data_IF_956508829781
#
_entry.id   IF_956508829781
#
_cell.length_a   1.000
_cell.length_b   1.000
_cell.length_c   1.000
_cell.angle_alpha   90.00
_cell.angle_beta   90.00
_cell.angle_gamma   90.00
#
_symmetry.space_group_name_H-M   'P 1'
#
loop_
_entity.id
_entity.type
_entity.pdbx_description
1 polymer ?
#
# COMPACT_ATOMS: atom_id res chain seq x y z
N UNK A 1 -22.38 1.75 4.81
CA UNK A 1 -21.79 2.94 5.63
C UNK A 1 -20.64 3.59 5.04
N UNK A 2 -20.58 4.82 4.67
CA UNK A 2 -20.17 5.27 3.74
C UNK A 2 -18.85 5.90 3.82
N UNK A 3 -17.34 5.72 3.13
CA UNK A 3 -16.19 5.93 3.82
C UNK A 3 -16.23 7.02 2.77
N UNK A 4 -15.32 8.52 3.14
CA UNK A 4 -15.54 9.79 3.03
C UNK A 4 -13.87 9.98 2.43
N UNK A 5 -14.04 9.96 1.00
CA UNK A 5 -12.84 10.66 0.60
C UNK A 5 -12.22 12.02 1.15
N UNK A 6 -10.97 11.97 1.31
CA UNK A 6 -10.84 13.63 1.67
C UNK A 6 -10.48 14.40 0.16
N UNK A 7 -9.76 13.85 -0.60
CA UNK A 7 -9.23 14.12 -1.46
C UNK A 7 -9.81 14.02 -2.81
N UNK A 8 -10.87 13.78 -3.55
CA UNK A 8 -11.68 13.08 -4.62
C UNK A 8 -11.69 14.10 -5.45
N UNK A 9 -11.21 15.20 -5.21
CA UNK A 9 -11.38 16.38 -6.34
C UNK A 9 -9.78 17.18 -6.63
N UNK A 10 -8.64 16.32 -5.78
CA UNK A 10 -7.12 16.59 -5.87
C UNK A 10 -6.63 15.61 -6.85
N UNK A 11 -7.32 14.54 -7.31
CA UNK A 11 -6.15 13.92 -8.30
C UNK A 11 -7.41 12.95 -9.13
N UNK A 12 -7.17 12.87 -10.51
CA UNK A 12 -7.98 11.24 -10.75
C UNK A 12 -7.05 10.27 -10.22
N UNK A 13 -7.64 9.33 -9.31
CA UNK A 13 -7.37 7.93 -9.33
C UNK A 13 -7.09 7.15 -9.85
N UNK A 14 -6.10 6.20 -10.03
CA UNK A 14 -5.59 5.47 -11.04
C UNK A 14 -6.45 4.45 -10.71
N UNK A 15 -6.76 3.28 -11.49
CA UNK A 15 -7.47 2.32 -11.80
C UNK A 15 -6.75 1.17 -11.61
N UNK A 16 -7.01 0.11 -11.69
CA UNK A 16 -5.63 -1.26 -11.66
C UNK A 16 -5.60 -1.85 -13.00
N UNK A 17 -7.29 -1.32 -13.38
CA UNK A 17 -7.07 -1.98 -15.09
C UNK A 17 -6.20 -0.79 -16.28
N UNK A 18 -6.06 0.44 -15.78
CA UNK A 18 -5.30 1.27 -16.39
C UNK A 18 -3.23 0.99 -15.86
N UNK A 19 -3.24 0.25 -14.52
CA UNK A 19 -1.92 -0.18 -13.85
C UNK A 19 -1.19 -1.55 -14.30
N UNK A 20 -2.32 -2.30 -15.04
CA UNK A 20 -2.03 -3.88 -15.07
C UNK A 20 -1.25 -3.46 -16.67
N UNK A 21 -1.38 -3.10 -17.23
CA UNK A 21 -0.95 -2.60 -18.58
C UNK A 21 0.87 -2.03 -18.64
N UNK A 22 0.57 -1.89 -17.32
CA UNK A 22 2.39 -0.90 -17.42
C UNK A 22 3.47 -1.73 -17.22
N UNK A 23 4.34 -1.64 -17.56
CA UNK A 23 5.29 -2.55 -17.42
C UNK A 23 5.72 -2.48 -16.17
N UNK A 24 5.68 -1.51 -15.20
CA UNK A 24 6.50 -1.54 -13.85
C UNK A 24 5.56 -2.25 -12.76
N UNK A 25 4.72 -2.68 -12.95
CA UNK A 25 3.77 -2.99 -11.66
C UNK A 25 3.54 -4.70 -12.30
N UNK A 26 4.07 -5.54 -11.65
CA UNK A 26 4.36 -7.02 -11.45
C UNK A 26 3.32 -7.57 -10.36
N UNK A 27 2.23 -9.08 -10.83
CA UNK A 27 2.01 -9.70 -9.67
C UNK A 27 2.86 -10.06 -9.01
N UNK A 28 2.86 -10.60 -7.83
CA UNK A 28 4.18 -11.40 -6.77
C UNK A 28 3.37 -12.63 -6.45
N UNK A 29 2.25 -12.14 -5.40
CA UNK A 29 1.30 -12.96 -5.08
C UNK A 29 -0.37 -13.06 -5.38
N UNK A 30 -1.16 -13.89 -5.17
CA UNK A 30 -2.80 -13.88 -5.46
C UNK A 30 -3.43 -14.67 -4.84
N UNK A 31 -4.44 -14.17 -3.99
CA UNK A 31 -5.29 -14.95 -3.04
C UNK A 31 -6.36 -14.85 -3.83
N UNK A 32 -6.92 -15.89 -3.71
CA UNK A 32 -8.71 -15.98 -3.89
C UNK A 32 -9.14 -17.16 -3.01
N UNK A 33 -10.10 -16.25 -1.87
CA UNK A 33 -10.53 -17.05 -1.06
C UNK A 33 -9.39 -17.67 0.13
N UNK A 34 -9.07 -18.73 0.03
CA UNK A 34 -8.08 -19.20 1.29
C UNK A 34 -7.00 -19.56 0.05
N UNK A 35 -7.40 -20.10 -0.81
CA UNK A 35 -5.94 -20.28 -1.98
C UNK A 35 -4.73 -19.20 -2.03
N UNK A 36 -3.55 -19.19 -2.02
CA UNK A 36 -2.62 -18.25 -1.81
C UNK A 36 -1.60 -19.04 -3.41
N UNK A 37 -1.00 -18.28 -4.14
CA UNK A 37 -0.96 -18.54 -5.43
C UNK A 37 0.64 -17.48 -5.43
N UNK A 38 1.67 -18.25 -5.19
CA UNK A 38 3.14 -17.31 -5.09
C UNK A 38 3.41 -16.99 -6.81
N UNK A 39 3.42 -16.18 -7.81
CA UNK A 39 3.42 -16.09 -8.88
C UNK A 39 5.03 -15.47 -9.19
N UNK A 40 5.80 -14.97 -8.08
CA UNK A 40 6.97 -14.12 -8.91
C UNK A 40 8.03 -14.82 -7.10
N UNK A 41 8.81 -16.06 -6.95
CA UNK A 41 9.16 -15.95 -5.95
C UNK A 41 11.01 -15.54 -5.61
N UNK A 42 11.72 -15.11 -6.60
CA UNK A 42 13.23 -14.62 -7.00
C UNK A 42 13.11 -13.07 -6.87
N UNK A 43 12.20 -12.52 -7.22
CA UNK A 43 12.25 -11.02 -7.05
C UNK A 43 12.86 -10.26 -6.09
N UNK A 44 13.75 -9.35 -6.14
CA UNK A 44 14.01 -8.65 -4.81
C UNK A 44 12.88 -7.56 -5.06
N UNK A 45 12.00 -7.48 -3.80
CA UNK A 45 10.82 -6.68 -3.56
C UNK A 45 11.28 -5.11 -2.22
N UNK A 46 11.09 -3.94 -3.36
CA UNK A 46 11.05 -2.51 -2.61
C UNK A 46 10.59 -1.92 -2.22
N UNK A 47 9.35 -2.05 -3.18
CA UNK A 47 8.46 -1.30 -3.05
C UNK A 47 6.99 -2.45 -4.10
N UNK A 48 6.32 -2.63 -3.27
CA UNK A 48 4.84 -2.99 -3.00
C UNK A 48 3.46 -2.51 -3.24
N UNK A 49 2.18 -2.70 -3.69
CA UNK A 49 1.09 -2.41 -3.46
C UNK A 49 0.30 -3.97 -3.88
N UNK A 50 -0.99 -3.85 -2.59
CA UNK A 50 -2.30 -4.56 -2.46
C UNK A 50 -3.40 -4.15 -3.04
N UNK A 51 -3.58 -4.87 -4.25
CA UNK A 51 -4.94 -4.92 -4.47
C UNK A 51 -5.92 -5.52 -4.14
N UNK A 52 -7.24 -5.21 -3.83
CA UNK A 52 -8.21 -5.79 -3.45
C UNK A 52 -9.73 -5.88 -4.61
N UNK A 53 -10.40 -6.93 -4.66
CA UNK A 53 -11.48 -6.92 -5.60
C UNK A 53 -13.02 -7.60 -4.56
N UNK A 54 -13.72 -6.94 -4.25
CA UNK A 54 -15.04 -7.49 -3.79
C UNK A 54 -15.75 -8.82 -4.60
N UNK A 55 -16.42 -9.35 -3.96
CA UNK A 55 -17.41 -10.49 -4.56
C UNK A 55 -18.13 -9.78 -6.01
N UNK A 56 -18.33 -8.57 -5.73
CA UNK A 56 -19.50 -8.25 -6.62
C UNK A 56 -18.98 -6.91 -7.61
N UNK A 57 -17.61 -6.72 -7.31
CA UNK A 57 -16.87 -5.72 -8.60
C UNK A 57 -16.13 -6.52 -9.40
N UNK A 58 -16.55 -5.60 -10.37
CA UNK A 58 -15.16 -5.93 -11.69
C UNK A 58 -14.05 -5.62 -11.45
N UNK A 59 -13.77 -4.87 -10.87
CA UNK A 59 -12.33 -3.83 -10.96
C UNK A 59 -11.82 -3.71 -9.62
N UNK A 60 -10.18 -3.81 -9.51
CA UNK A 60 -9.35 -3.82 -8.19
C UNK A 60 -9.62 -2.57 -7.49
N UNK A 61 -9.24 -2.13 -6.00
CA UNK A 61 -8.98 -0.95 -5.73
C UNK A 61 -7.47 -1.19 -5.06
N UNK A 62 -6.50 -0.17 -4.88
CA UNK A 62 -5.64 -0.01 -4.43
C UNK A 62 -5.35 -0.03 -2.77
N UNK A 63 -5.39 -0.80 -2.10
CA UNK A 63 -6.17 -1.06 -1.05
C UNK A 63 -4.39 -0.88 0.17
N UNK A 64 -3.15 -0.98 0.11
CA UNK A 64 -1.93 -0.65 0.22
C UNK A 64 -0.93 -0.70 -0.24
N UNK A 65 0.00 0.14 0.23
CA UNK A 65 1.34 0.63 -0.09
C UNK A 65 2.17 -0.07 0.48
N UNK A 66 3.51 -0.13 0.32
CA UNK A 66 4.61 -0.63 1.61
C UNK A 66 5.93 -0.44 0.97
N UNK A 67 6.87 0.34 1.52
CA UNK A 67 8.35 -0.37 0.86
C UNK A 67 9.08 -0.24 2.23
N UNK A 68 9.76 -1.21 1.58
CA UNK A 68 10.64 -2.31 2.89
C UNK A 68 12.36 -2.70 1.88
N UNK A 69 13.08 -2.54 3.29
CA UNK A 69 14.20 -3.54 2.26
C UNK A 69 14.31 -4.71 2.09
N UNK A 70 13.07 -5.33 2.74
CA UNK A 70 12.97 -7.19 2.43
C UNK A 70 10.86 -7.30 2.27
N UNK A 71 10.71 -6.59 1.10
CA UNK A 71 9.47 -6.52 0.99
C UNK A 71 8.83 -7.74 0.95
N UNK A 72 9.74 -9.10 0.83
CA UNK A 72 9.04 -10.68 0.92
C UNK A 72 8.32 -10.95 2.00
N UNK A 73 9.58 -10.47 3.10
CA UNK A 73 9.64 -11.37 4.25
C UNK A 73 8.08 -10.02 5.10
N UNK A 74 7.70 -8.88 5.21
CA UNK A 74 6.72 -8.10 5.04
C UNK A 74 5.23 -8.50 4.70
N UNK A 75 5.48 -9.27 3.19
CA UNK A 75 4.16 -9.35 2.36
C UNK A 75 3.81 -10.55 2.62
N UNK A 76 5.00 -11.75 3.62
CA UNK A 76 4.49 -13.24 3.79
C UNK A 76 3.80 -12.73 5.58
N UNK A 77 4.26 -11.56 6.27
CA UNK A 77 3.92 -11.69 7.44
C UNK A 77 2.68 -10.99 7.83
N UNK A 78 2.35 -9.78 6.68
CA UNK A 78 1.07 -9.20 6.25
C UNK A 78 0.03 -10.42 5.88
N UNK A 79 0.69 -11.61 5.32
CA UNK A 79 -0.69 -12.48 4.79
C UNK A 79 -0.83 -13.45 6.04
N UNK A 80 0.45 -13.66 7.35
CA UNK A 80 0.08 -14.02 8.11
C UNK A 80 -1.36 -13.58 9.06
N UNK A 81 -1.21 -12.04 9.15
CA UNK A 81 -1.61 -11.34 9.83
C UNK A 81 -3.16 -11.43 9.02
N UNK A 82 -3.51 -11.80 7.74
CA UNK A 82 -4.81 -11.69 6.73
C UNK A 82 -5.38 -12.75 7.46
N UNK A 83 -4.86 -14.42 7.94
CA UNK A 83 -4.91 -15.25 8.24
C UNK A 83 -5.09 -15.56 9.82
N UNK A 84 -4.67 -14.39 10.59
CA UNK A 84 -4.45 -14.33 12.17
C UNK A 84 -6.22 -15.17 12.98
N UNK A 85 -6.37 -16.65 12.83
CA UNK A 85 -7.43 -16.93 13.50
C UNK A 85 -7.40 -16.32 15.12
N UNK A 86 -6.72 -15.86 16.07
CA UNK A 86 -6.82 -15.67 16.90
C UNK A 86 -6.50 -13.82 17.38
N UNK A 87 -6.57 -13.31 16.07
CA UNK A 87 -7.00 -11.68 16.37
C UNK A 87 -8.06 -11.35 17.18
N UNK A 88 -8.46 -11.13 18.68
CA UNK A 88 -9.71 -10.83 19.44
C UNK A 88 -10.66 -10.11 18.19
N UNK A 89 -11.67 -10.60 18.83
CA UNK A 89 -13.01 -9.79 18.28
C UNK A 89 -13.42 -8.45 19.74
N UNK A 90 -13.01 -7.60 20.02
CA UNK A 90 -13.33 -6.84 20.91
C UNK A 90 -14.36 -5.97 20.90
N UNK A 91 -14.96 -5.36 22.14
CA UNK A 91 -16.29 -5.12 22.40
C UNK A 91 -16.18 -3.74 22.44
N UNK A 92 -14.78 -2.81 22.79
CA UNK A 92 -15.14 -1.34 22.41
C UNK A 92 -13.39 -1.42 22.31
N UNK A 93 -13.17 0.46 21.65
CA UNK A 93 -12.17 0.43 20.42
C UNK A 93 -12.57 1.86 20.17
N UNK A 94 -11.77 2.04 18.61
CA UNK A 94 -11.98 3.53 18.33
C UNK A 94 -11.96 3.00 16.44
N UNK A 95 -12.45 3.55 15.62
CA UNK A 95 -12.34 4.28 14.22
C UNK A 95 -11.12 4.23 14.19
N UNK A 96 -10.46 3.93 12.71
CA UNK A 96 -9.13 4.74 12.39
C UNK A 96 -9.36 5.53 10.97
N UNK A 97 -8.79 6.78 10.71
CA UNK A 97 -8.59 7.46 9.54
C UNK A 97 -7.55 6.87 8.90
N UNK A 98 -7.38 6.94 7.71
CA UNK A 98 -6.09 6.63 7.37
C UNK A 98 -5.45 8.07 5.79
N UNK A 99 -5.00 8.36 5.37
CA UNK A 99 -4.50 9.10 4.80
C UNK A 99 -5.40 9.90 3.79
N UNK A 100 -6.06 8.89 3.14
CA UNK A 100 -7.38 9.34 2.36
C UNK A 100 -8.84 9.51 2.25
N UNK A 101 -9.05 8.42 3.69
CA UNK A 101 -9.85 7.78 3.64
C UNK A 101 -10.60 8.38 5.00
N UNK A 102 -11.81 8.71 6.06
CA UNK A 102 -12.12 8.43 6.71
C UNK A 102 -12.61 6.87 7.90
N UNK A 103 -12.65 6.79 8.78
CA UNK A 103 -13.65 5.89 9.62
C UNK A 103 -13.36 3.94 9.19
N UNK A 104 -12.27 4.12 8.53
CA UNK A 104 -11.84 2.33 7.61
C UNK A 104 -11.53 1.21 8.17
N UNK A 105 -10.97 1.74 9.53
CA UNK A 105 -11.06 -0.03 10.35
C UNK A 105 -11.47 0.36 11.59
N UNK A 106 -10.81 -0.49 12.94
CA UNK A 106 -11.48 -0.42 14.28
C UNK A 106 -10.57 -1.09 14.71
N UNK A 107 -9.65 -0.77 15.67
CA UNK A 107 -8.73 -1.08 16.73
C UNK A 107 -9.14 -0.72 18.41
N UNK A 108 -8.55 -1.99 19.05
CA UNK A 108 -8.90 -1.69 20.67
C UNK A 108 -8.20 -0.42 21.07
N UNK A 109 -9.04 0.14 22.25
CA UNK A 109 -8.16 0.89 23.03
C UNK A 109 -7.41 0.59 23.84
N UNK A 110 -6.90 -0.88 23.65
CA UNK A 110 -5.73 -1.26 24.50
C UNK A 110 -4.34 -0.89 24.09
N UNK A 111 -3.35 -0.80 25.23
CA UNK A 111 -1.73 -0.57 24.91
C UNK A 111 -1.04 -1.74 24.29
N UNK A 112 -0.15 -1.64 23.54
CA UNK A 112 0.77 -2.87 23.09
C UNK A 112 0.10 -3.60 21.85
N UNK A 113 -1.27 -3.56 21.43
CA UNK A 113 -1.81 -4.06 20.37
C UNK A 113 -1.45 -3.52 19.21
N UNK A 114 -1.22 -4.88 18.49
CA UNK A 114 -0.38 -4.38 16.56
C UNK A 114 -1.65 -4.25 15.91
N UNK A 115 -1.98 -2.87 15.65
CA UNK A 115 -2.88 -2.17 15.05
C UNK A 115 -2.67 -3.44 13.33
N UNK A 116 -1.63 -3.39 13.40
CA UNK A 116 -1.34 -3.81 11.97
C UNK A 116 -2.58 -5.08 11.80
N UNK A 117 -2.31 -6.30 12.66
CA UNK A 117 -3.23 -6.96 12.38
C UNK A 117 -4.57 -6.89 12.14
N UNK A 118 -5.24 -5.73 12.91
CA UNK A 118 -6.54 -5.32 12.65
C UNK A 118 -7.16 -4.91 11.40
N UNK A 119 -6.06 -4.36 10.88
CA UNK A 119 -6.02 -3.58 9.42
C UNK A 119 -5.95 -4.87 8.40
N UNK A 120 -5.26 -5.72 8.67
CA UNK A 120 -4.94 -6.82 7.29
C UNK A 120 -6.15 -8.00 8.22
N UNK A 121 -6.21 -7.88 8.93
CA UNK A 121 -7.78 -9.21 9.25
C UNK A 121 -9.09 -8.21 8.47
N UNK A 122 -9.16 -7.16 8.47
CA UNK A 122 -9.92 -6.02 7.60
C UNK A 122 -9.93 -5.96 6.68
N UNK A 123 -9.20 -6.09 5.96
CA UNK A 123 -8.69 -6.27 4.65
C UNK A 123 -8.89 -7.87 4.02
N UNK A 124 -8.99 -8.55 4.61
CA UNK A 124 -8.90 -10.34 4.21
C UNK A 124 -10.57 -10.10 4.46
N UNK A 125 -11.25 -10.19 5.18
CA UNK A 125 -12.95 -9.67 5.36
C UNK A 125 -13.61 -9.16 4.19
N UNK A 126 -12.96 -8.21 3.91
CA UNK A 126 -13.73 -7.35 3.27
C UNK A 126 -13.63 -7.46 1.60
N UNK A 127 -12.28 -8.39 1.27
CA UNK A 127 -11.90 -8.33 0.01
C UNK A 127 -11.55 -9.76 -0.37
N UNK A 128 -12.19 -10.38 -1.29
CA UNK A 128 -12.43 -11.98 -1.76
C UNK A 128 -11.23 -12.80 -2.55
N UNK A 129 -11.02 -11.63 -3.57
CA UNK A 129 -9.72 -11.82 -3.94
C UNK A 129 -8.62 -10.60 -4.20
N UNK A 130 -7.16 -10.77 -3.51
CA UNK A 130 -6.32 -9.93 -3.17
C UNK A 130 -4.84 -10.37 -4.09
N UNK A 131 -4.53 -9.25 -4.93
CA UNK A 131 -3.13 -9.26 -5.18
C UNK A 131 -1.97 -8.34 -4.65
N UNK A 132 -1.29 -8.79 -4.88
CA UNK A 132 0.16 -7.99 -4.39
C UNK A 132 1.11 -8.20 -5.20
N UNK A 133 1.78 -6.75 -5.64
CA UNK A 133 2.08 -6.34 -6.92
C UNK A 133 3.62 -5.80 -6.90
N UNK A 134 4.41 -6.31 -7.28
CA UNK A 134 6.01 -5.33 -7.18
C UNK A 134 5.74 -4.04 -7.90
N UNK A 135 6.21 -2.87 -7.70
CA UNK A 135 6.31 -1.97 -8.81
C UNK A 135 8.04 -2.34 -8.89
N UNK A 136 8.09 -1.36 -10.47
CA UNK A 136 9.95 -1.03 -10.43
C UNK A 136 9.60 0.46 -10.43
N UNK A 137 10.52 1.14 -9.32
CA UNK A 137 10.55 2.09 -8.76
C UNK A 137 11.00 2.88 -10.17
N UNK A 138 12.44 2.85 -11.05
CA UNK A 138 12.90 3.46 -11.89
C UNK A 138 11.76 3.87 -12.73
N UNK A 139 11.77 2.97 -13.32
CA UNK A 139 10.41 2.58 -14.14
C UNK A 139 9.08 3.81 -13.74
N UNK A 140 8.37 3.38 -12.80
CA UNK A 140 7.39 4.18 -12.16
C UNK A 140 7.66 5.90 -12.28
N UNK A 141 8.58 6.24 -11.70
CA UNK A 141 9.48 7.50 -11.61
C UNK A 141 10.39 8.19 -13.04
N UNK A 142 10.09 6.84 -13.76
CA UNK A 142 11.07 7.55 -15.09
C UNK A 142 12.34 8.08 -14.70
N UNK A 143 13.49 7.53 -14.24
CA UNK A 143 14.44 7.96 -13.58
C UNK A 143 15.40 7.06 -13.74
N UNK A 144 16.86 7.67 -14.18
CA UNK A 144 17.68 6.82 -14.60
C UNK A 144 18.68 7.00 -13.41
N UNK A 145 19.53 5.95 -12.49
CA UNK A 145 20.12 6.62 -11.38
C UNK A 145 21.79 6.21 -11.92
N UNK A 146 21.99 6.00 -13.30
CA UNK A 146 23.14 5.76 -13.36
C UNK A 146 23.92 7.22 -13.72
N UNK A 147 23.08 7.87 -14.07
CA UNK A 147 23.44 9.28 -14.77
C UNK A 147 23.99 10.25 -13.26
N UNK A 148 23.52 9.73 -12.05
CA UNK A 148 24.25 10.51 -10.84
C UNK A 148 26.21 10.11 -10.73
N UNK A 149 26.64 10.94 -10.92
CA UNK A 149 27.79 10.58 -10.83
C UNK A 149 28.83 10.47 -9.15
N UNK A 150 28.03 11.73 -8.65
CA UNK A 150 28.56 11.82 -6.98
C UNK A 150 28.35 10.54 -6.54
N UNK A 151 28.77 9.49 -5.71
CA UNK A 151 28.46 8.30 -4.94
C UNK A 151 27.01 9.35 -4.05
N UNK A 152 27.49 10.17 -2.97
CA UNK A 152 26.86 10.17 -2.18
C UNK A 152 25.64 10.87 -2.31
N UNK A 153 25.43 11.53 -3.58
CA UNK A 153 24.17 11.88 -4.09
C UNK A 153 22.92 10.96 -4.70
N UNK A 154 23.91 9.98 -5.56
CA UNK A 154 23.51 8.23 -5.45
C UNK A 154 22.90 7.84 -4.81
N UNK A 155 23.56 7.66 -3.35
CA UNK A 155 22.91 7.19 -2.25
C UNK A 155 21.65 8.29 -0.90
N UNK A 156 21.23 9.32 -1.35
CA UNK A 156 20.92 9.94 -0.88
C UNK A 156 19.63 10.07 -1.87
N UNK A 157 19.20 9.73 -3.12
CA UNK A 157 18.77 9.57 -3.75
C UNK A 157 17.94 8.16 -3.97
N UNK A 158 18.92 7.29 -3.72
CA UNK A 158 18.17 5.80 -3.61
C UNK A 158 17.44 5.60 -2.35
N UNK A 159 18.18 5.86 -1.09
CA UNK A 159 17.57 6.00 0.17
C UNK A 159 15.98 6.91 -0.19
N UNK A 160 16.13 7.51 -0.67
CA UNK A 160 14.37 8.53 -0.81
C UNK A 160 13.58 8.16 -1.84
N UNK A 161 14.70 7.86 -2.97
CA UNK A 161 13.48 7.47 -3.73
C UNK A 161 11.85 6.21 -3.60
N UNK A 162 13.38 5.62 -3.27
CA UNK A 162 11.68 4.18 -2.79
C UNK A 162 9.95 4.67 -1.75
N UNK A 163 10.60 6.00 -0.94
CA UNK A 163 9.94 6.44 0.41
C UNK A 163 9.42 7.35 -1.17
N UNK A 164 9.49 8.31 -1.69
CA UNK A 164 9.42 9.06 -2.63
C UNK A 164 7.77 8.13 -3.57
N UNK A 165 8.55 7.16 -4.22
CA UNK A 165 7.39 6.47 -5.18
C UNK A 165 6.35 5.99 -4.12
N UNK A 166 6.75 5.05 -3.03
CA UNK A 166 5.61 4.92 -1.85
C UNK A 166 4.53 5.79 -2.12
N UNK A 167 4.91 6.87 -1.36
CA UNK A 167 3.76 8.32 -1.28
C UNK A 167 3.24 8.51 -2.25
N UNK A 168 3.91 8.57 -3.32
CA UNK A 168 3.01 9.01 -4.69
C UNK A 168 2.54 8.29 -5.37
N UNK A 169 3.07 6.94 -5.27
CA UNK A 169 2.17 5.87 -5.82
C UNK A 169 0.51 5.02 -4.73
N UNK A 170 0.54 5.42 -3.43
CA UNK A 170 -0.43 6.01 -2.85
C UNK A 170 -1.13 6.91 -3.05
N UNK A 171 -1.16 8.10 -3.32
CA UNK A 171 -1.62 8.69 -3.94
C UNK A 171 -2.18 8.84 -4.95
N UNK A 172 -1.19 8.41 -6.09
CA UNK A 172 -1.78 8.40 -7.03
C UNK A 172 -3.22 7.13 -7.57
N UNK A 173 -3.04 6.33 -6.18
CA UNK A 173 -3.55 5.38 -6.35
C UNK A 173 -5.09 5.46 -5.48
N UNK A 174 -5.08 6.51 -4.37
CA UNK A 174 -5.67 6.60 -3.44
C UNK A 174 -5.91 5.67 -2.20
N UNK A 175 -4.92 5.00 -1.54
CA UNK A 175 -5.01 3.63 -1.65
C UNK A 175 -5.40 3.92 0.31
N UNK A 176 -6.06 2.70 0.13
CA UNK A 176 -7.23 2.60 1.41
C UNK A 176 -6.67 2.77 2.43
N UNK A 177 -5.70 2.06 2.56
CA UNK A 177 -5.33 1.45 4.12
C UNK A 177 -3.79 2.61 4.81
N UNK A 178 -3.32 3.39 3.30
CA UNK A 178 -2.25 4.02 3.60
C UNK A 178 -1.98 4.70 4.37
N UNK A 179 -1.03 5.30 5.05
CA UNK A 179 -0.65 6.41 5.67
C UNK A 179 0.65 7.02 6.34
N UNK A 180 0.88 8.30 5.49
CA UNK A 180 2.06 8.81 5.72
C UNK A 180 2.87 8.91 7.21
N UNK A 181 4.20 8.50 7.39
CA UNK A 181 4.65 8.71 8.54
C UNK A 181 4.71 10.02 8.70
N UNK A 182 4.03 10.15 10.20
CA UNK A 182 4.29 11.74 10.35
C UNK A 182 5.31 12.94 10.37
N UNK A 183 6.28 12.13 10.15
CA UNK A 183 7.89 13.25 10.15
C UNK A 183 9.22 12.38 9.21
N UNK A 184 8.51 11.87 8.02
CA UNK A 184 8.95 11.37 6.73
C UNK A 184 8.80 11.71 5.80
N UNK A 185 10.09 11.47 5.12
CA UNK A 185 9.95 11.49 3.32
C UNK A 185 8.35 11.72 2.72
N UNK A 186 7.65 10.97 3.76
CA UNK A 186 5.92 10.79 2.42
C UNK A 186 5.43 11.72 3.07
N UNK A 187 5.63 12.57 4.11
CA UNK A 187 4.36 13.62 4.88
C UNK A 187 4.73 14.70 3.49
N UNK A 188 6.00 14.98 3.16
CA UNK A 188 6.87 16.33 2.71
C UNK A 188 6.59 15.85 1.05
N UNK A 189 6.75 14.81 0.53
CA UNK A 189 5.99 14.41 -1.03
C UNK A 189 5.02 14.35 -1.05
N UNK A 190 4.05 14.24 0.25
CA UNK A 190 2.40 14.66 -0.24
C UNK A 190 2.07 15.77 -0.20
N UNK A 191 2.85 16.57 0.35
CA UNK A 191 2.71 17.77 0.79
C UNK A 191 2.84 18.71 -0.64
N UNK A 192 4.20 18.18 -1.58
CA UNK A 192 4.37 18.57 -2.98
C UNK A 192 3.67 17.77 -3.71
N UNK A 193 3.36 16.80 -3.49
CA UNK A 193 1.80 16.35 -4.50
C UNK A 193 0.42 17.11 -4.67
N UNK A 194 -0.23 17.45 -3.35
CA UNK A 194 -1.13 18.22 -3.13
C UNK A 194 -1.11 18.75 -3.96
N UNK A 195 -2.21 20.00 -4.75
CA UNK A 195 -2.14 21.23 -5.56
C UNK A 195 -2.15 22.11 -4.66
N UNK A 196 -1.44 22.95 -4.70
CA UNK A 196 -1.45 24.31 -3.88
C UNK A 196 -2.88 25.38 -4.39
N UNK A 197 -3.88 25.18 -3.12
CA UNK A 197 -5.01 26.18 -3.31
C UNK A 197 -4.50 27.25 -3.31
#
# INVERSE_FOLDING_TARGET
>A
MEQKELYKDAVKKRKFSDLEKEDYLVPIVKIVEDDIEWMDNDSVIYLWALFGKYDSEVEYECVQVGASIDGRDEIEKDICKMNDSNCPVLDSGRKVNTQFYTNVYFVPDEDGVDKSKYQYRKIRKDYKTLIFCKIDINKYLNVDDTQIDNQHLRDIFNLSKAYYAETKFAFDTQSIYWNAYRSGVGMETLKQLIPKS
#
